data_IF_975924383165
#
_entry.id   IF_975924383165
#
_cell.length_a   1.000
_cell.length_b   1.000
_cell.length_c   1.000
_cell.angle_alpha   90.00
_cell.angle_beta   90.00
_cell.angle_gamma   90.00
#
_symmetry.space_group_name_H-M   'P 1'
#
loop_
_entity.id
_entity.type
_entity.pdbx_description
1 polymer ?
#
# COMPACT_ATOMS: atom_id res chain seq x y z
N UNK A 1 -7.17 35.29 16.74
CA UNK A 1 -7.58 35.35 15.55
C UNK A 1 -6.88 35.35 14.34
N UNK A 2 -5.47 35.92 14.32
CA UNK A 2 -4.12 35.33 13.29
C UNK A 2 -3.87 33.92 13.77
N UNK A 3 -3.57 33.74 14.82
CA UNK A 3 -3.19 32.02 14.85
C UNK A 3 -4.00 31.18 14.47
N UNK A 4 -5.41 30.83 14.51
CA UNK A 4 -6.17 30.51 13.88
C UNK A 4 -6.09 29.79 12.50
N UNK A 5 -5.89 31.25 11.45
CA UNK A 5 -5.63 31.53 10.01
C UNK A 5 -4.62 30.65 10.17
N UNK A 6 -2.93 30.80 10.48
CA UNK A 6 -2.00 30.46 10.78
C UNK A 6 -1.86 28.64 10.76
N UNK A 7 -3.05 28.03 11.73
CA UNK A 7 -3.18 26.96 11.84
C UNK A 7 -4.00 25.88 10.87
N UNK A 8 -4.73 26.54 10.48
CA UNK A 8 -5.10 26.26 8.97
C UNK A 8 -4.53 25.99 8.31
N UNK A 9 -4.00 26.52 7.69
CA UNK A 9 -3.00 26.67 6.75
C UNK A 9 -1.70 25.97 6.78
N UNK A 10 -1.52 26.06 8.22
CA UNK A 10 -0.47 24.73 8.55
C UNK A 10 -0.79 23.17 8.00
N UNK A 11 -1.70 23.04 8.87
CA UNK A 11 -2.40 21.97 8.51
C UNK A 11 -2.75 21.05 7.06
N UNK A 12 -3.11 22.11 6.09
CA UNK A 12 -3.70 21.49 4.78
C UNK A 12 -1.87 21.26 3.96
N UNK A 13 -0.59 22.22 4.33
CA UNK A 13 -0.05 22.03 3.65
C UNK A 13 0.67 20.67 4.39
N UNK A 14 0.74 20.02 5.29
CA UNK A 14 1.05 18.48 6.19
C UNK A 14 0.47 17.91 5.37
N UNK A 15 -0.64 17.82 5.50
CA UNK A 15 -1.92 17.04 4.46
C UNK A 15 -0.88 16.75 3.16
N UNK A 16 -1.22 17.58 2.39
CA UNK A 16 -0.31 17.23 0.75
C UNK A 16 0.97 17.05 0.99
N UNK A 17 2.28 17.35 1.45
CA UNK A 17 3.28 16.99 1.64
C UNK A 17 3.16 15.46 2.13
N UNK A 18 2.72 14.86 3.08
CA UNK A 18 2.81 13.57 3.59
C UNK A 18 2.48 12.68 2.34
N UNK A 19 2.07 12.42 1.37
CA UNK A 19 1.90 11.67 0.29
C UNK A 19 3.16 11.46 -0.74
N UNK A 20 3.61 12.49 -0.77
CA UNK A 20 5.14 12.73 -1.70
C UNK A 20 6.55 12.29 -0.74
N UNK A 21 6.79 12.19 0.66
CA UNK A 21 7.79 11.79 0.62
C UNK A 21 7.83 10.66 1.67
N UNK A 22 8.06 9.60 1.20
CA UNK A 22 8.47 8.35 1.50
C UNK A 22 10.09 7.90 1.66
N UNK A 23 11.12 8.17 2.88
CA UNK A 23 12.29 7.92 3.00
C UNK A 23 12.37 6.97 3.21
N UNK A 24 11.29 6.07 4.61
CA UNK A 24 11.67 4.61 4.83
C UNK A 24 10.70 4.41 5.04
N UNK A 25 10.56 2.77 5.13
CA UNK A 25 9.18 2.08 5.22
C UNK A 25 8.56 2.81 6.69
N UNK A 26 7.27 2.23 7.09
CA UNK A 26 7.26 2.05 8.40
C UNK A 26 7.60 1.03 9.21
N UNK A 27 7.68 1.68 10.47
CA UNK A 27 8.17 0.55 11.52
C UNK A 27 7.51 -0.25 11.98
N UNK A 28 8.18 -1.17 12.82
CA UNK A 28 7.91 -2.72 12.66
C UNK A 28 6.17 -2.37 13.35
N UNK A 29 6.63 -1.64 14.44
CA UNK A 29 5.23 -1.12 15.41
C UNK A 29 3.70 -0.90 14.69
N UNK A 30 4.39 -0.12 14.00
CA UNK A 30 2.94 0.36 12.89
C UNK A 30 2.67 -0.75 11.95
N UNK A 31 3.29 -1.76 11.32
CA UNK A 31 3.41 -2.36 10.63
C UNK A 31 2.23 -3.59 11.26
N UNK A 32 2.47 -3.75 12.20
CA UNK A 32 2.34 -4.89 13.05
C UNK A 32 0.55 -4.49 13.39
N UNK A 33 0.29 -3.43 13.28
CA UNK A 33 -0.83 -2.55 14.11
C UNK A 33 -1.64 -3.33 12.87
N UNK A 34 -1.07 -2.53 11.81
CA UNK A 34 -1.66 -2.44 10.36
C UNK A 34 -2.18 -3.90 9.75
N UNK A 35 -1.34 -4.79 10.27
CA UNK A 35 -1.45 -6.57 10.16
C UNK A 35 -2.44 -6.86 10.31
N UNK A 36 -2.64 -6.76 12.26
CA UNK A 36 -3.51 -7.00 12.84
C UNK A 36 -4.55 -6.42 12.39
N UNK A 37 -5.09 -5.56 11.51
CA UNK A 37 -6.26 -4.68 11.38
C UNK A 37 -7.17 -5.16 10.04
N UNK A 38 -6.07 -6.06 9.41
CA UNK A 38 -5.81 -6.56 7.88
C UNK A 38 -6.66 -7.92 8.17
N UNK A 39 -5.92 -8.26 9.10
CA UNK A 39 -5.74 -10.01 9.56
C UNK A 39 -7.75 -10.07 10.03
N UNK A 40 -7.89 -8.81 11.23
CA UNK A 40 -9.00 -9.17 11.77
C UNK A 40 -10.16 -8.76 10.53
N UNK A 41 -10.32 -8.61 9.39
CA UNK A 41 -11.48 -8.44 8.29
C UNK A 41 -11.97 -9.80 8.03
N UNK A 42 -13.11 -9.30 7.64
CA UNK A 42 -14.23 -10.81 7.59
C UNK A 42 -13.97 -11.57 6.17
N UNK A 43 -13.24 -11.14 5.09
CA UNK A 43 -13.08 -11.51 4.16
C UNK A 43 -12.33 -10.87 3.19
N UNK A 44 -11.47 -11.69 2.11
CA UNK A 44 -10.25 -11.03 1.38
C UNK A 44 -10.87 -9.97 0.59
N UNK A 45 -12.03 -9.58 0.10
CA UNK A 45 -12.23 -8.66 -0.21
C UNK A 45 -12.31 -6.33 0.37
N UNK A 46 -12.86 -7.42 1.86
CA UNK A 46 -12.16 -6.05 2.74
C UNK A 46 -11.09 -6.11 3.00
N UNK A 47 -10.26 -7.13 2.98
CA UNK A 47 -8.31 -7.13 3.39
C UNK A 47 -8.10 -6.32 2.07
N UNK A 48 -8.38 -6.67 0.72
CA UNK A 48 -7.92 -5.97 -0.20
C UNK A 48 -7.91 -4.74 -0.25
N UNK A 49 -9.18 -3.88 0.78
CA UNK A 49 -10.17 -2.47 0.16
C UNK A 49 -8.48 -1.58 1.14
N UNK A 50 -8.72 -2.70 2.54
CA UNK A 50 -7.63 -1.89 3.57
C UNK A 50 -6.50 -1.82 3.50
N UNK A 51 -6.01 -2.80 2.83
CA UNK A 51 -4.62 -2.86 2.56
C UNK A 51 -4.22 -1.61 1.65
N UNK A 52 -4.91 -1.43 0.42
CA UNK A 52 -5.69 -0.45 -0.39
C UNK A 52 -5.01 1.09 0.38
N UNK A 53 -6.22 1.12 1.20
CA UNK A 53 -5.82 2.19 1.73
C UNK A 53 -4.52 2.92 2.76
N UNK A 54 -3.78 1.91 3.34
CA UNK A 54 -3.44 1.77 3.92
C UNK A 54 -1.52 2.15 2.93
N UNK A 55 -1.85 1.40 1.87
CA UNK A 55 -0.36 1.45 0.75
C UNK A 55 -0.67 3.08 0.49
N UNK A 56 -1.61 3.85 0.10
CA UNK A 56 -2.37 4.92 -0.31
C UNK A 56 -1.40 6.09 0.88
N UNK A 57 -1.12 5.69 2.04
CA UNK A 57 -1.33 6.55 3.06
C UNK A 57 0.14 6.25 4.04
N UNK A 58 0.64 4.85 4.07
CA UNK A 58 1.58 4.98 4.74
C UNK A 58 2.60 4.26 3.73
N UNK A 59 4.01 4.28 4.16
CA UNK A 59 5.12 4.03 3.52
C UNK A 59 5.06 2.61 3.57
N UNK A 60 4.81 2.13 2.38
CA UNK A 60 4.92 0.28 2.55
C UNK A 60 6.15 -0.18 1.96
N UNK A 61 7.03 -1.31 2.29
CA UNK A 61 7.66 -1.69 1.67
C UNK A 61 6.91 -3.31 1.05
N UNK A 62 7.89 -3.55 -0.26
CA UNK A 62 8.01 -4.64 -0.57
C UNK A 62 7.38 -5.87 0.07
N UNK A 63 8.56 -5.65 1.13
CA UNK A 63 8.33 -7.29 2.49
C UNK A 63 6.88 -7.17 3.13
N UNK A 64 7.03 -5.66 3.70
CA UNK A 64 5.93 -5.59 3.94
C UNK A 64 4.61 -6.11 3.46
N UNK A 65 4.59 -5.49 2.00
CA UNK A 65 3.11 -5.87 1.42
C UNK A 65 3.17 -7.54 0.69
N UNK A 66 4.45 -8.09 1.02
CA UNK A 66 4.61 -9.49 1.10
C UNK A 66 3.85 -10.42 1.98
N UNK A 67 4.24 -9.73 3.35
CA UNK A 67 3.68 -9.86 4.59
C UNK A 67 1.37 -9.63 4.29
N UNK A 68 1.20 -9.04 4.08
CA UNK A 68 -0.05 -8.51 4.13
C UNK A 68 -1.12 -9.60 2.90
N UNK A 69 -0.03 -9.84 1.79
CA UNK A 69 -0.94 -10.56 1.08
C UNK A 69 -0.98 -11.83 1.16
N UNK A 70 -0.08 -12.35 2.05
CA UNK A 70 -0.05 -13.93 2.73
C UNK A 70 -1.72 -14.02 3.50
N UNK A 71 -2.34 -12.35 3.67
CA UNK A 71 -3.16 -12.62 4.76
C UNK A 71 -4.48 -12.86 3.42
N UNK A 72 -4.43 -12.94 1.97
CA UNK A 72 -5.40 -13.22 1.02
C UNK A 72 -5.16 -14.62 0.59
N UNK A 73 -6.17 -14.96 0.54
CA UNK A 73 -6.38 -16.76 0.07
C UNK A 73 -6.92 -17.00 -1.34
N UNK A 74 -7.69 -16.09 -2.40
CA UNK A 74 -8.01 -15.88 -3.00
C UNK A 74 -7.33 -15.57 -4.40
N UNK A 75 -7.07 -15.98 -5.15
CA UNK A 75 -6.03 -15.53 -6.12
C UNK A 75 -6.19 -14.32 -6.81
N UNK A 76 -7.43 -14.75 -7.01
CA UNK A 76 -8.08 -12.83 -8.07
C UNK A 76 -7.36 -11.78 -7.32
N UNK A 77 -8.49 -11.72 -6.05
CA UNK A 77 -8.62 -10.70 -4.78
C UNK A 77 -6.95 -10.40 -4.75
N UNK A 78 -6.51 -11.20 -4.42
CA UNK A 78 -4.60 -11.24 -4.12
C UNK A 78 -3.73 -10.38 -5.69
N UNK A 79 -4.14 -11.13 -6.91
CA UNK A 79 -3.68 -10.56 -8.20
C UNK A 79 -4.60 -8.69 -8.17
N UNK A 80 -5.45 -8.52 -7.97
CA UNK A 80 -5.97 -7.12 -7.78
C UNK A 80 -5.01 -6.42 -6.54
N UNK A 81 -4.95 -6.86 -5.60
CA UNK A 81 -4.20 -6.19 -4.91
C UNK A 81 -2.89 -5.93 -4.85
N UNK A 82 -2.26 -6.76 -5.71
CA UNK A 82 -1.20 -6.44 -6.32
C UNK A 82 -1.13 -5.96 -7.44
N UNK A 83 -1.45 -6.14 -8.74
CA UNK A 83 -2.14 -4.85 -9.16
C UNK A 83 -2.22 -3.52 -8.97
N UNK A 84 -3.15 -3.02 -8.12
CA UNK A 84 -3.33 -1.81 -7.80
C UNK A 84 -2.41 -0.75 -6.83
N UNK A 85 -1.68 -1.89 -6.28
CA UNK A 85 -0.52 -1.12 -5.42
C UNK A 85 0.75 -1.13 -5.68
N UNK A 86 0.95 -1.78 -6.98
CA UNK A 86 2.14 -1.87 -7.62
C UNK A 86 3.11 -0.90 -7.86
N UNK A 87 2.39 0.30 -7.77
CA UNK A 87 3.25 1.58 -8.03
C UNK A 87 3.32 2.63 -7.06
N UNK A 88 2.44 2.05 -5.66
CA UNK A 88 2.31 2.89 -4.18
C UNK A 88 3.91 2.42 -3.16
N UNK A 89 4.60 1.44 -3.42
CA UNK A 89 5.38 0.89 -2.27
C UNK A 89 6.28 2.11 -2.99
N UNK A 90 6.93 1.54 -1.69
CA UNK A 90 8.30 2.65 -0.79
C UNK A 90 9.02 2.30 -1.94
N UNK A 91 9.70 0.90 -1.93
CA UNK A 91 11.03 0.23 -2.84
C UNK A 91 10.61 -0.23 -3.94
N UNK A 92 10.12 1.04 -4.97
CA UNK A 92 10.13 0.26 -6.19
C UNK A 92 10.59 -0.82 -7.12
N UNK A 93 12.30 -0.26 -6.88
CA UNK A 93 13.00 -1.34 -7.14
C UNK A 93 13.15 -2.34 -6.86
N UNK A 94 12.30 -3.10 -5.84
CA UNK A 94 12.26 -4.45 -5.51
C UNK A 94 10.36 -5.26 -5.70
N UNK A 95 9.92 -4.36 -6.24
CA UNK A 95 8.21 -4.82 -6.40
C UNK A 95 7.99 -5.84 -7.49
N UNK A 96 9.51 -6.15 -8.10
CA UNK A 96 9.12 -7.13 -9.36
C UNK A 96 9.28 -8.58 -8.23
N UNK A 97 9.79 -8.68 -7.22
CA UNK A 97 9.76 -9.88 -6.23
C UNK A 97 7.88 -10.14 -6.18
N UNK A 98 7.11 -9.29 -5.96
CA UNK A 98 5.48 -9.70 -5.73
C UNK A 98 5.60 -10.61 -7.09
N UNK A 99 5.78 -10.68 -8.09
CA UNK A 99 5.13 -11.24 -9.29
C UNK A 99 5.36 -12.89 -9.50
N UNK A 100 6.23 -13.37 -8.45
CA UNK A 100 6.67 -14.47 -8.78
C UNK A 100 5.60 -15.68 -8.75
N UNK A 101 4.36 -15.62 -7.93
CA UNK A 101 3.48 -16.43 -8.00
C UNK A 101 1.90 -15.90 -9.17
N UNK A 102 2.65 -15.22 -9.85
CA UNK A 102 1.58 -14.96 -11.14
C UNK A 102 1.88 -15.75 -12.25
N UNK A 103 0.90 -15.96 -13.16
CA UNK A 103 0.98 -16.25 -14.77
C UNK A 103 1.78 -15.46 -15.58
N UNK A 104 2.34 -15.67 -16.36
CA UNK A 104 2.93 -14.71 -17.42
C UNK A 104 2.22 -13.48 -17.58
N UNK A 105 0.99 -13.94 -18.09
CA UNK A 105 -0.68 -13.11 -18.85
C UNK A 105 -0.68 -12.17 -17.07
N UNK A 106 -0.78 -12.51 -16.43
CA UNK A 106 -0.83 -11.41 -15.21
C UNK A 106 -0.13 -10.82 -14.95
N UNK A 107 1.16 -10.87 -14.95
CA UNK A 107 2.42 -10.09 -14.70
C UNK A 107 2.66 -9.04 -15.85
N UNK A 108 2.24 -9.19 -17.09
CA UNK A 108 1.87 -8.73 -18.14
C UNK A 108 0.89 -7.51 -17.91
N UNK A 109 -0.19 -8.32 -17.32
CA UNK A 109 -1.63 -7.01 -16.96
C UNK A 109 -0.62 -6.19 -15.65
N UNK A 110 -0.30 -6.64 -15.08
CA UNK A 110 0.42 -5.72 -13.68
C UNK A 110 1.16 -4.22 -14.72
N UNK A 111 2.02 -5.35 -15.23
CA UNK A 111 3.17 -4.27 -15.63
C UNK A 111 2.79 -3.10 -16.70
N UNK A 112 1.36 -3.52 -17.28
CA UNK A 112 1.06 -2.55 -17.92
C UNK A 112 0.67 -1.34 -17.04
N UNK A 113 -0.07 -1.46 -15.72
CA UNK A 113 0.17 -0.45 -15.09
C UNK A 113 1.06 0.43 -14.38
N UNK A 114 2.24 0.01 -14.77
CA UNK A 114 3.16 0.62 -14.89
C UNK A 114 3.50 1.82 -15.50
N UNK A 115 3.27 1.23 -16.94
CA UNK A 115 4.05 2.34 -17.87
C UNK A 115 2.96 3.61 -18.53
N UNK A 116 1.65 3.29 -17.32
CA UNK A 116 0.24 4.62 -17.09
C UNK A 116 1.19 5.76 -16.50
#
# INVERSE_FOLDING_TARGET
>A
MKSILGLVAAFSLSFSVFAADCNEAISKDRFDGLYENIEAQHNDQQRYRLILAFSNRECISVAQMTEFLSLITDHKIKFSTVKDSYNLLFDLENRTLLLAEFSEHEQTLINKETSK
#
